data_IF_073502632787
#
_entry.id   IF_073502632787
#
_cell.length_a   1.000
_cell.length_b   1.000
_cell.length_c   1.000
_cell.angle_alpha   90.00
_cell.angle_beta   90.00
_cell.angle_gamma   90.00
#
_symmetry.space_group_name_H-M   'P 1'
#
loop_
_entity.id
_entity.type
_entity.pdbx_description
1 polymer ?
#
# COMPACT_ATOMS: atom_id res chain seq x y z
N UNK A 1 16.76 -2.76 -0.85
CA UNK A 1 15.61 -1.92 -0.87
C UNK A 1 14.59 -0.98 0.05
N UNK A 2 14.42 0.18 -0.11
CA UNK A 2 14.29 0.90 0.87
C UNK A 2 12.69 0.10 1.17
N UNK A 3 12.67 -0.26 3.12
CA UNK A 3 12.11 -1.37 3.50
C UNK A 3 10.50 -0.85 2.94
N UNK A 4 9.87 -1.97 2.30
CA UNK A 4 8.86 -1.79 1.30
C UNK A 4 7.35 -1.57 2.49
N UNK A 5 7.32 -1.69 3.57
CA UNK A 5 6.23 -1.32 4.67
C UNK A 5 6.62 0.57 5.15
N UNK A 6 7.72 0.96 5.49
CA UNK A 6 8.18 2.09 5.50
C UNK A 6 7.53 3.31 4.22
N UNK A 7 7.90 3.03 2.88
CA UNK A 7 7.54 3.46 1.61
C UNK A 7 5.41 3.22 1.99
N UNK A 8 5.35 2.14 1.81
CA UNK A 8 3.68 1.92 1.53
C UNK A 8 2.91 3.01 2.94
N UNK A 9 3.61 3.24 4.26
CA UNK A 9 2.59 4.21 5.33
C UNK A 9 3.18 5.55 4.68
N UNK A 10 4.23 5.62 3.96
CA UNK A 10 4.52 7.12 3.76
C UNK A 10 3.65 7.58 2.16
N UNK A 11 3.51 6.46 0.88
CA UNK A 11 2.32 6.57 0.27
C UNK A 11 1.04 6.91 1.35
N UNK A 12 0.47 6.54 2.09
CA UNK A 12 -0.90 6.21 2.47
C UNK A 12 -0.87 7.57 3.17
N UNK A 13 -0.10 8.15 3.72
CA UNK A 13 0.11 9.55 4.63
C UNK A 13 0.01 10.58 3.70
N UNK A 14 0.90 10.66 2.46
CA UNK A 14 0.66 11.52 1.24
C UNK A 14 -0.93 11.67 0.62
N UNK A 15 -1.30 10.52 0.45
CA UNK A 15 -2.67 10.53 -0.37
C UNK A 15 -3.65 10.91 0.33
N UNK A 16 -3.36 10.36 1.57
CA UNK A 16 -4.56 10.73 2.49
C UNK A 16 -4.60 12.40 3.12
N UNK A 17 -3.41 13.12 3.40
CA UNK A 17 -3.38 14.42 3.17
C UNK A 17 -4.25 15.03 2.23
N UNK A 18 -3.80 14.66 0.69
CA UNK A 18 -4.21 15.36 -0.07
C UNK A 18 -5.54 15.26 -0.62
N UNK A 19 -6.15 14.08 -0.34
CA UNK A 19 -7.27 13.89 -0.21
C UNK A 19 -8.43 14.78 0.82
N UNK A 20 -7.61 14.75 1.75
CA UNK A 20 -8.42 15.90 2.64
C UNK A 20 -8.41 17.70 2.48
N UNK A 21 -7.14 17.57 1.55
CA UNK A 21 -7.02 19.25 0.88
C UNK A 21 -8.20 18.92 -0.23
N UNK A 22 -8.02 18.54 -0.97
CA UNK A 22 -9.02 18.06 -1.96
C UNK A 22 -10.18 18.26 -1.59
N UNK A 23 -10.68 17.91 -0.58
CA UNK A 23 -12.45 17.97 -0.05
C UNK A 23 -12.38 19.21 0.26
N UNK A 24 -11.55 19.69 1.36
CA UNK A 24 -12.11 21.28 1.93
C UNK A 24 -12.00 22.30 0.90
N UNK A 25 -10.92 22.10 -0.48
CA UNK A 25 -11.27 22.95 -1.19
C UNK A 25 -12.16 22.89 -2.54
N UNK A 26 -13.21 21.69 -1.95
CA UNK A 26 -14.34 21.45 -3.08
C UNK A 26 -13.57 20.78 -4.31
N UNK A 27 -12.60 20.51 -4.61
CA UNK A 27 -12.18 19.76 -5.54
C UNK A 27 -13.49 18.31 -5.90
N UNK A 28 -13.61 17.71 -4.98
CA UNK A 28 -14.18 16.41 -4.24
C UNK A 28 -15.09 16.01 -3.48
N UNK A 29 -16.07 15.60 -3.78
CA UNK A 29 -17.31 15.06 -2.52
C UNK A 29 -16.42 14.10 -1.40
N UNK A 30 -16.44 14.57 -0.32
CA UNK A 30 -15.96 14.10 1.10
C UNK A 30 -15.95 12.36 0.99
N UNK A 31 -17.63 12.25 0.57
CA UNK A 31 -18.10 10.46 -0.19
C UNK A 31 -16.90 9.87 -0.51
N UNK A 32 -16.38 10.35 -2.03
CA UNK A 32 -15.66 9.96 -3.16
C UNK A 32 -14.14 10.14 -2.61
N UNK A 33 -13.91 10.81 -2.18
CA UNK A 33 -12.26 11.07 -1.75
C UNK A 33 -12.48 9.83 -0.97
N UNK A 34 -13.37 9.55 0.71
CA UNK A 34 -13.27 8.64 1.48
C UNK A 34 -13.19 7.03 0.53
N UNK A 35 -14.21 6.82 -0.53
CA UNK A 35 -14.18 5.70 -0.85
C UNK A 35 -12.86 5.39 -1.70
N UNK A 36 -12.43 6.28 -2.91
CA UNK A 36 -11.20 6.46 -3.36
C UNK A 36 -9.89 5.80 -2.51
N UNK A 37 -10.25 6.82 -1.51
CA UNK A 37 -8.62 6.43 -0.50
C UNK A 37 -8.97 5.08 0.65
N UNK A 38 -10.00 4.64 0.45
CA UNK A 38 -10.27 3.25 0.64
C UNK A 38 -9.69 2.02 -0.02
N UNK A 39 -10.29 2.47 -1.40
CA UNK A 39 -9.54 1.22 -2.28
C UNK A 39 -8.08 1.61 -2.65
N UNK A 40 -7.82 2.88 -2.15
CA UNK A 40 -6.11 3.35 -2.40
C UNK A 40 -5.32 1.99 -1.23
N UNK A 41 -6.01 2.51 -0.02
CA UNK A 41 -5.28 1.46 1.00
C UNK A 41 -5.65 -0.11 1.07
N UNK A 42 -6.81 -0.49 0.24
CA UNK A 42 -6.66 -2.06 -0.25
C UNK A 42 -6.05 -2.55 -1.06
N UNK A 43 -5.47 -1.45 -1.94
CA UNK A 43 -4.54 -2.21 -3.21
C UNK A 43 -2.93 -2.12 -2.49
N UNK A 44 -2.52 -0.79 -1.56
CA UNK A 44 -1.22 -1.24 -0.99
C UNK A 44 -1.25 -2.20 -0.28
N UNK A 45 -2.32 -2.42 0.33
CA UNK A 45 -2.84 -4.17 1.29
C UNK A 45 -2.40 -4.91 0.32
N UNK A 46 -2.75 -5.23 -0.65
CA UNK A 46 -2.80 -6.61 -1.76
C UNK A 46 -1.70 -6.36 -2.38
N UNK A 47 -0.61 -5.91 -2.75
CA UNK A 47 0.74 -5.26 -3.03
C UNK A 47 1.62 -5.85 -1.75
N UNK A 48 1.98 -5.55 -0.34
CA UNK A 48 2.57 -5.76 0.70
C UNK A 48 1.86 -7.08 0.81
N UNK A 49 0.76 -7.89 0.49
CA UNK A 49 0.35 -9.32 0.86
C UNK A 49 0.95 -10.37 -0.08
N UNK A 50 1.15 -9.72 -1.30
CA UNK A 50 1.59 -10.20 -2.37
C UNK A 50 3.30 -10.26 -2.71
N UNK A 51 3.93 -9.10 -1.67
CA UNK A 51 5.23 -9.22 -1.62
C UNK A 51 5.70 -10.47 -0.44
N UNK A 52 4.84 -9.95 0.50
CA UNK A 52 5.27 -11.01 1.78
C UNK A 52 4.93 -12.44 1.18
N UNK A 53 4.44 -12.90 0.44
CA UNK A 53 3.62 -14.34 -0.52
C UNK A 53 5.03 -14.57 -0.94
N UNK A 54 5.48 -13.48 -1.83
CA UNK A 54 6.96 -13.98 -2.86
C UNK A 54 7.87 -14.22 -1.71
N UNK A 55 7.95 -13.02 -0.64
CA UNK A 55 9.32 -13.35 0.21
C UNK A 55 9.28 -14.72 0.82
N UNK A 56 8.23 -15.13 1.18
CA UNK A 56 8.35 -16.67 1.73
C UNK A 56 8.62 -17.51 1.02
N UNK A 57 8.30 -17.55 -0.76
CA UNK A 57 8.69 -18.44 -1.69
C UNK A 57 10.05 -18.95 -2.27
N UNK A 58 10.65 -17.48 -2.15
CA UNK A 58 12.03 -17.29 -2.27
C UNK A 58 12.92 -18.64 -0.82
N UNK A 59 12.51 -17.89 0.43
CA UNK A 59 13.27 -18.73 1.47
C UNK A 59 13.03 -19.98 1.20
N UNK A 60 11.92 -20.61 0.77
CA UNK A 60 11.71 -22.07 0.46
C UNK A 60 12.56 -22.80 -0.74
N UNK A 61 12.77 -21.82 -1.90
CA UNK A 61 13.71 -22.92 -2.71
C UNK A 61 15.17 -22.37 -2.75
N UNK A 62 15.87 -21.96 -1.65
CA UNK A 62 16.87 -21.52 -1.55
C UNK A 62 17.28 -23.21 -0.16
N UNK A 63 16.31 -23.06 0.79
CA UNK A 63 16.45 -24.43 1.35
C UNK A 63 16.88 -25.67 1.00
N UNK A 64 16.18 -25.98 -0.25
CA UNK A 64 15.83 -27.34 -0.91
C UNK A 64 17.50 -27.36 -2.12
N UNK A 65 18.02 -26.49 -2.26
CA UNK A 65 19.30 -26.76 -3.09
C UNK A 65 20.80 -26.98 -2.01
N UNK A 66 20.32 -27.12 -0.58
CA UNK A 66 21.70 -27.22 0.26
C UNK A 66 21.30 -29.30 0.59
N UNK A 67 20.98 -29.73 -0.04
CA UNK A 67 20.74 -31.09 0.59
C UNK A 67 21.32 -31.92 -0.92
#
# INVERSE_FOLDING_TARGET
MLTGWKLSVIGIIIVGITGIVASITGLIEPGRAIALFVVFVLFIGALELLERIRSRRKKKGEAQSSK
#
